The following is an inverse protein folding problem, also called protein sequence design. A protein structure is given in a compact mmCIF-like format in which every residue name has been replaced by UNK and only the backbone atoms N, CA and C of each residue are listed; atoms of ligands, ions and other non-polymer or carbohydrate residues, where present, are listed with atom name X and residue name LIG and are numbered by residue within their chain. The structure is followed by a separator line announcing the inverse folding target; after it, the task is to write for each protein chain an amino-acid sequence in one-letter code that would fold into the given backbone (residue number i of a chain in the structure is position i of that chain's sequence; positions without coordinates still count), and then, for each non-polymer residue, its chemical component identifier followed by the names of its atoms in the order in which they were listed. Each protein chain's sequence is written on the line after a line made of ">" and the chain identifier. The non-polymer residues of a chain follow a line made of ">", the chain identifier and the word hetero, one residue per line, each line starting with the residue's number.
data_IF_757787178157
#
_entry.id   IF_757787178157
#
_cell.length_a   1.000
_cell.length_b   1.000
_cell.length_c   1.000
_cell.angle_alpha   90.00
_cell.angle_beta   90.00
_cell.angle_gamma   90.00
#
_symmetry.space_group_name_H-M   'P 1'
#
loop_
_entity.id
_entity.type
_entity.pdbx_description
1 polymer ?
#
# COMPACT_ATOMS: atom_id res chain seq x y z
N UNK A 1 1.75 14.16 9.11
CA UNK A 1 2.31 14.12 7.54
C UNK A 1 3.21 12.76 8.33
N UNK A 2 2.77 11.32 7.15
CA UNK A 2 3.33 10.11 7.57
C UNK A 2 4.50 10.35 7.19
N UNK A 3 5.21 9.70 7.54
CA UNK A 3 7.15 9.97 6.97
C UNK A 3 7.56 8.12 6.34
N UNK A 4 6.38 7.08 6.08
CA UNK A 4 6.42 5.95 5.68
C UNK A 4 5.66 6.06 4.46
N UNK A 5 6.70 5.43 3.19
CA UNK A 5 5.58 6.02 1.98
C UNK A 5 5.25 4.33 1.00
N UNK A 6 5.54 2.98 2.21
CA UNK A 6 5.44 1.53 1.50
C UNK A 6 4.56 0.97 2.25
N UNK A 7 3.22 -0.02 2.38
CA UNK A 7 3.32 -1.07 2.52
C UNK A 7 3.34 -2.45 1.57
N UNK A 8 3.96 -3.12 1.79
CA UNK A 8 4.11 -4.74 1.20
C UNK A 8 3.20 -5.18 1.72
N UNK A 9 2.27 -6.19 0.67
CA UNK A 9 1.45 -7.31 1.32
C UNK A 9 2.16 -8.59 1.09
N UNK A 10 2.23 -9.22 2.11
CA UNK A 10 2.45 -11.02 1.75
C UNK A 10 0.89 -11.47 2.00
N UNK A 11 -0.12 -12.47 0.98
CA UNK A 11 -1.41 -12.67 0.88
C UNK A 11 -1.99 -13.77 0.81
N UNK A 12 -2.63 -14.27 1.54
CA UNK A 12 -3.64 -15.36 1.00
C UNK A 12 -5.55 -14.87 1.65
N UNK A 13 -5.85 -15.16 -0.01
CA UNK A 13 -7.41 -15.45 0.13
C UNK A 13 -8.48 -15.18 0.27
N UNK A 14 -9.73 -14.75 -0.65
CA UNK A 14 -10.96 -13.95 -0.50
C UNK A 14 -11.12 -12.37 -0.42
N UNK A 15 -11.17 -11.51 -1.13
CA UNK A 15 -12.64 -11.01 -0.89
C UNK A 15 -13.01 -11.95 -2.66
N UNK A 16 -14.09 -12.73 -2.42
CA UNK A 16 -14.90 -12.19 -3.63
C UNK A 16 -16.35 -11.26 -3.56
N UNK A 17 -17.04 -10.71 -4.83
CA UNK A 17 -17.91 -9.34 -4.47
C UNK A 17 -17.75 -8.82 -3.10
N UNK A 18 -17.59 -7.27 -3.41
CA UNK A 18 -17.80 -6.09 -3.23
C UNK A 18 -18.26 -5.90 -4.69
N UNK A 19 -19.48 -5.40 -5.18
CA UNK A 19 -20.17 -4.71 -6.68
C UNK A 19 -20.11 -3.25 -6.09
N UNK A 20 -19.17 -2.32 -6.43
CA UNK A 20 -19.79 -1.01 -6.88
C UNK A 20 -17.99 -0.04 -7.83
N UNK A 21 -18.54 1.18 -8.51
CA UNK A 21 -17.32 1.56 -9.33
C UNK A 21 -16.26 2.57 -8.77
N UNK A 22 -15.97 2.21 -7.27
CA UNK A 22 -14.94 3.04 -5.89
C UNK A 22 -13.79 3.12 -6.83
N UNK A 23 -13.15 4.31 -7.34
CA UNK A 23 -11.96 5.12 -7.27
C UNK A 23 -10.95 4.83 -5.88
N UNK A 24 -10.03 3.82 -6.32
CA UNK A 24 -8.49 4.05 -5.69
C UNK A 24 -7.42 2.99 -6.33
N UNK A 25 -5.83 3.92 -6.38
CA UNK A 25 -5.02 3.70 -7.27
C UNK A 25 -4.01 2.32 -6.92
N UNK A 26 -5.36 1.42 -6.79
CA UNK A 26 -4.15 0.05 -6.81
C UNK A 26 -3.16 -0.53 -8.00
N UNK A 27 -2.10 0.22 -7.51
CA UNK A 27 -0.95 -0.28 -8.67
C UNK A 27 -0.86 -1.67 -8.32
N UNK A 28 -1.50 -2.63 -9.11
CA UNK A 28 -1.38 -3.93 -9.39
C UNK A 28 0.08 -3.98 -10.17
N UNK A 29 1.10 -3.50 -9.39
CA UNK A 29 2.45 -3.89 -10.23
C UNK A 29 2.54 -5.64 -10.27
N UNK A 30 2.29 -6.06 -11.18
CA UNK A 30 2.48 -7.81 -11.38
C UNK A 30 4.02 -7.92 -11.58
N UNK A 31 4.22 -7.47 -10.83
CA UNK A 31 6.22 -7.94 -10.97
C UNK A 31 5.96 -9.70 -11.49
N UNK A 32 5.67 -9.63 -12.65
CA UNK A 32 6.52 -10.97 -13.31
C UNK A 32 8.15 -11.15 -13.57
N UNK A 33 8.49 -11.26 -12.35
CA UNK A 33 10.19 -10.89 -12.14
C UNK A 33 10.77 -12.78 -12.43
N UNK A 34 10.91 -12.54 -13.71
CA UNK A 34 11.49 -13.54 -14.51
C UNK A 34 12.79 -13.73 -15.43
N UNK A 35 13.91 -14.73 -15.34
CA UNK A 35 15.48 -14.89 -15.40
C UNK A 35 14.88 -14.71 -16.51
N UNK A 36 15.97 -14.32 -18.02
CA UNK A 36 15.86 -14.30 -19.14
C UNK A 36 16.41 -15.43 -19.98
N UNK A 37 15.38 -15.88 -20.31
CA UNK A 37 15.76 -17.40 -21.69
C UNK A 37 14.99 -16.68 -23.07
N UNK A 38 15.17 -16.69 -23.97
CA UNK A 38 15.36 -16.50 -24.82
C UNK A 38 14.17 -16.78 -26.23
N UNK A 39 13.28 -16.44 -26.87
CA UNK A 39 12.17 -16.12 -27.94
C UNK A 39 11.44 -17.66 -28.37
N UNK A 40 10.34 -18.22 -28.73
CA UNK A 40 9.65 -17.37 -29.65
C UNK A 40 7.88 -17.44 -30.25
N UNK A 41 7.03 -16.61 -30.72
CA UNK A 41 5.88 -16.40 -30.39
C UNK A 41 4.88 -17.34 -31.24
N UNK A 42 3.60 -17.17 -31.43
CA UNK A 42 2.24 -17.13 -31.91
C UNK A 42 1.11 -16.45 -31.63
N UNK A 43 0.22 -16.32 -32.27
CA UNK A 43 -1.51 -16.01 -31.73
C UNK A 43 -2.81 -16.62 -31.87
N UNK A 44 -3.60 -16.62 -31.81
CA UNK A 44 -4.63 -15.72 -31.90
C UNK A 44 -6.17 -15.96 -31.23
N UNK A 45 -7.49 -15.19 -30.75
CA UNK A 45 -8.02 -14.28 -31.72
C UNK A 45 -8.75 -13.64 -30.59
N UNK A 46 -10.32 -12.34 -31.06
CA UNK A 46 -11.30 -12.06 -29.87
C UNK A 46 -12.64 -13.21 -29.72
N UNK A 47 -13.58 -12.98 -28.90
CA UNK A 47 -14.86 -12.31 -30.04
C UNK A 47 -15.83 -11.46 -28.18
N UNK A 48 -16.36 -10.49 -28.68
CA UNK A 48 -17.53 -10.15 -28.23
C UNK A 48 -18.13 -10.71 -26.97
N UNK A 49 -19.81 -10.38 -26.39
CA UNK A 49 -19.95 -8.54 -25.68
C UNK A 49 -21.60 -9.14 -25.33
N UNK A 50 -21.89 -8.53 -24.26
CA UNK A 50 -23.16 -8.61 -23.24
C UNK A 50 -22.93 -7.09 -22.62
N UNK A 51 -24.57 -6.06 -22.97
CA UNK A 51 -24.57 -5.45 -22.03
C UNK A 51 -25.69 -5.32 -21.26
N UNK A 52 -25.56 -4.94 -19.77
CA UNK A 52 -26.66 -4.40 -18.95
C UNK A 52 -26.58 -3.21 -18.19
N UNK A 53 -27.55 -2.66 -18.43
CA UNK A 53 -27.72 -0.80 -17.67
C UNK A 53 -27.13 -0.92 -16.44
N UNK A 54 -26.56 -0.03 -15.63
CA UNK A 54 -26.55 0.71 -14.31
C UNK A 54 -27.31 1.85 -13.79
N UNK A 55 -28.12 1.71 -13.35
CA UNK A 55 -29.58 3.02 -12.76
C UNK A 55 -28.00 3.88 -12.32
N UNK A 56 -28.07 5.04 -12.33
CA UNK A 56 -27.46 5.84 -11.47
C UNK A 56 -28.85 6.72 -10.44
N UNK A 57 -27.84 6.46 -9.53
CA UNK A 57 -28.88 7.12 -7.95
C UNK A 57 -27.97 8.47 -8.16
N UNK A 58 -28.54 9.39 -8.40
CA UNK A 58 -28.04 10.80 -7.98
C UNK A 58 -28.23 11.17 -6.51
N UNK A 59 -27.35 11.07 -5.51
CA UNK A 59 -27.77 11.86 -4.36
C UNK A 59 -28.62 13.06 -4.69
N UNK A 60 -30.27 13.26 -4.05
CA UNK A 60 -30.81 14.62 -4.09
C UNK A 60 -30.24 15.39 -2.48
N UNK A 61 -30.19 16.45 -2.72
CA UNK A 61 -30.57 17.00 -1.55
C UNK A 61 -31.54 17.19 -0.39
N UNK A 62 -31.62 16.55 0.77
CA UNK A 62 -32.80 16.36 1.53
C UNK A 62 -33.43 18.33 2.04
N UNK A 63 -34.72 18.52 1.02
CA UNK A 63 -35.43 19.57 1.66
C UNK A 63 -36.33 18.69 2.31
N UNK A 64 -37.04 19.44 3.34
CA UNK A 64 -37.44 18.50 4.50
C UNK A 64 -39.37 18.64 3.89
N UNK A 65 -39.77 17.37 3.70
CA UNK A 65 -41.34 16.98 3.11
C UNK A 65 -41.79 16.03 4.28
N UNK A 66 -43.02 16.32 4.76
CA UNK A 66 -43.82 15.75 5.59
C UNK A 66 -44.83 14.64 5.13
N UNK A 67 -43.88 13.53 4.55
CA UNK A 67 -44.67 12.26 3.80
C UNK A 67 -44.55 11.34 4.41
N UNK A 68 -45.56 10.28 4.76
CA UNK A 68 -46.27 9.25 5.18
C UNK A 68 -44.69 8.37 5.58
N UNK A 69 -44.44 7.77 6.79
CA UNK A 69 -44.01 6.73 7.20
C UNK A 69 -44.66 5.02 7.18
N UNK A 70 -43.72 4.95 6.31
CA UNK A 70 -43.89 3.58 5.66
C UNK A 70 -43.19 2.56 6.70
N UNK A 71 -43.74 1.61 7.36
CA UNK A 71 -43.06 0.91 8.64
C UNK A 71 -42.07 -0.45 8.33
N UNK A 72 -41.16 -0.33 7.65
CA UNK A 72 -40.10 -0.99 7.10
C UNK A 72 -39.70 -1.73 8.69
N UNK A 73 -39.99 -2.90 8.54
CA UNK A 73 -39.81 -4.15 9.98
C UNK A 73 -38.06 -3.76 10.16
N UNK A 74 -37.61 -3.71 11.47
CA UNK A 74 -36.07 -3.23 11.38
C UNK A 74 -35.62 -4.50 11.31
N UNK A 75 -34.55 -4.74 9.93
CA UNK A 75 -33.39 -5.17 9.77
C UNK A 75 -32.32 -5.37 11.05
N UNK A 76 -32.27 -6.62 11.35
CA UNK A 76 -31.12 -6.55 12.79
C UNK A 76 -29.95 -6.99 11.80
N UNK A 77 -29.06 -5.69 12.69
CA UNK A 77 -27.63 -4.92 11.72
C UNK A 77 -26.70 -6.08 12.33
N UNK A 78 -26.01 -6.31 11.62
CA UNK A 78 -24.69 -7.02 11.75
C UNK A 78 -24.03 -6.90 12.57
N UNK A 79 -23.30 -7.79 13.72
CA UNK A 79 -22.01 -7.68 14.46
C UNK A 79 -21.53 -7.20 14.14
N UNK A 80 -21.02 -6.52 12.80
CA UNK A 80 -19.69 -5.56 12.07
C UNK A 80 -20.74 -4.01 11.57
N UNK A 81 -21.56 -4.11 11.67
CA UNK A 81 -22.43 -2.63 11.55
C UNK A 81 -22.97 -2.13 13.45
N UNK A 82 -23.27 -2.74 13.81
CA UNK A 82 -23.06 -2.54 15.29
C UNK A 82 -21.44 -2.09 15.99
N UNK A 83 -20.77 -2.78 15.68
CA UNK A 83 -19.53 -2.95 16.19
C UNK A 83 -18.75 -1.44 15.25
N UNK A 84 -19.13 -1.33 14.15
CA UNK A 84 -19.41 0.14 13.57
C UNK A 84 -19.64 1.33 14.05
N UNK A 85 -21.25 1.25 13.84
CA UNK A 85 -22.01 2.41 14.45
C UNK A 85 -21.14 2.93 15.90
N UNK A 86 -20.98 1.85 16.71
CA UNK A 86 -20.40 2.00 18.31
C UNK A 86 -19.41 2.80 18.00
N UNK A 87 -18.72 2.13 16.49
CA UNK A 87 -17.17 3.17 16.77
C UNK A 87 -17.40 4.69 16.70
N UNK A 88 -18.33 4.72 15.06
CA UNK A 88 -18.84 6.05 14.90
C UNK A 88 -19.51 6.90 16.09
N UNK A 89 -20.28 6.69 16.56
CA UNK A 89 -20.54 7.09 17.71
C UNK A 89 -19.49 7.73 18.79
N UNK A 90 -19.03 6.91 19.29
CA UNK A 90 -17.66 7.20 20.44
C UNK A 90 -17.10 8.42 19.56
N UNK A 91 -16.19 7.71 18.63
CA UNK A 91 -15.46 8.74 17.53
C UNK A 91 -15.97 10.28 17.57
N UNK A 92 -17.38 10.66 17.64
CA UNK A 92 -17.55 11.83 17.27
C UNK A 92 -18.26 12.19 18.83
N UNK A 93 -18.53 11.61 20.15
CA UNK A 93 -18.48 12.19 21.20
C UNK A 93 -17.13 12.62 21.72
N UNK A 94 -16.20 12.21 21.62
CA UNK A 94 -14.70 12.44 21.72
C UNK A 94 -14.55 14.22 21.15
N UNK A 95 -15.19 14.46 20.27
CA UNK A 95 -14.72 15.65 19.38
C UNK A 95 -13.45 15.69 18.87
N UNK A 96 -13.31 16.97 18.06
CA UNK A 96 -11.86 17.34 18.06
C UNK A 96 -10.60 16.90 18.98
N UNK A 97 -10.90 17.81 20.13
CA UNK A 97 -9.92 17.58 21.30
C UNK A 97 -9.71 16.20 22.37
N UNK A 98 -10.35 15.38 22.31
CA UNK A 98 -10.65 14.34 22.63
C UNK A 98 -9.66 13.27 21.36
N UNK A 99 -9.89 13.64 20.33
CA UNK A 99 -9.00 13.07 19.06
C UNK A 99 -7.60 13.26 19.44
N UNK A 100 -7.41 14.47 19.67
CA UNK A 100 -6.17 15.06 19.74
C UNK A 100 -5.07 14.41 21.27
N UNK A 101 -5.82 14.72 22.46
CA UNK A 101 -5.89 14.17 23.58
C UNK A 101 -5.15 12.90 23.36
N UNK A 102 -6.00 11.73 22.83
CA UNK A 102 -5.61 10.26 22.64
C UNK A 102 -4.38 10.32 21.60
N UNK A 103 -4.80 11.18 21.05
CA UNK A 103 -3.41 10.89 19.95
C UNK A 103 -2.20 11.70 20.51
N UNK A 104 -2.04 12.53 21.09
CA UNK A 104 -0.96 13.17 22.35
C UNK A 104 -0.56 11.87 23.40
N UNK A 105 -1.24 11.00 23.79
CA UNK A 105 -0.93 9.72 24.46
C UNK A 105 -0.45 8.45 23.38
N UNK A 106 -0.74 8.48 22.48
CA UNK A 106 -0.27 7.35 21.79
C UNK A 106 1.34 8.17 21.62
N UNK A 107 1.81 9.41 21.96
CA UNK A 107 3.40 9.75 21.72
C UNK A 107 3.83 9.13 22.66
N UNK A 108 3.52 9.21 23.97
CA UNK A 108 4.37 8.48 24.92
C UNK A 108 4.77 7.04 25.30
N UNK A 109 4.33 6.39 24.06
CA UNK A 109 4.44 5.08 23.88
C UNK A 109 5.98 4.78 23.05
N UNK A 110 6.95 4.12 24.12
CA UNK A 110 8.57 3.36 23.80
C UNK A 110 8.02 2.01 23.53
N UNK A 111 8.46 1.37 22.38
CA UNK A 111 8.72 0.00 21.90
C UNK A 111 9.95 -0.39 22.88
N UNK A 112 9.09 -1.50 23.49
CA UNK A 112 10.08 -2.54 24.64
C UNK A 112 11.65 -2.75 23.94
N UNK A 113 12.04 -2.61 22.70
CA UNK A 113 13.34 -2.99 21.87
C UNK A 113 13.59 -1.90 21.23
N UNK A 114 14.76 -1.11 21.54
CA UNK A 114 15.06 -0.01 20.82
C UNK A 114 16.04 -0.01 20.37
N UNK A 115 16.86 -1.10 19.76
CA UNK A 115 18.22 -1.22 19.47
C UNK A 115 18.12 -0.86 17.82
N UNK A 116 19.13 -0.01 17.34
CA UNK A 116 19.30 0.85 15.79
C UNK A 116 20.59 0.71 15.62
N UNK A 117 21.43 -0.32 15.96
CA UNK A 117 22.93 -0.24 15.51
C UNK A 117 23.15 -0.59 13.69
N UNK A 118 21.98 -1.15 13.14
CA UNK A 118 22.14 -1.24 11.68
C UNK A 118 21.85 -0.01 10.97
N UNK A 119 20.73 0.78 11.33
CA UNK A 119 20.70 1.75 10.64
C UNK A 119 21.65 2.54 11.37
N UNK A 120 22.43 2.95 12.71
CA UNK A 120 23.35 4.35 12.87
C UNK A 120 24.32 3.73 12.06
N UNK A 121 24.52 2.46 11.31
CA UNK A 121 26.25 1.87 10.50
C UNK A 121 25.51 2.56 9.34
N UNK A 122 23.87 2.78 8.71
CA UNK A 122 24.03 2.58 7.49
C UNK A 122 23.27 3.96 7.10
N UNK A 123 23.81 5.42 7.63
CA UNK A 123 23.25 6.16 7.43
C UNK A 123 22.95 7.07 5.91
N UNK A 124 23.62 6.70 5.15
CA UNK A 124 23.46 6.77 3.42
C UNK A 124 22.31 6.10 3.04
N UNK A 125 22.26 4.94 3.88
CA UNK A 125 20.77 4.23 3.23
C UNK A 125 19.76 5.18 3.69
N UNK A 126 19.24 5.73 4.95
CA UNK A 126 18.26 6.25 5.58
C UNK A 126 18.08 7.44 4.68
N UNK A 127 16.53 7.44 4.03
CA UNK A 127 16.16 8.92 3.47
C UNK A 127 15.76 9.95 4.76
N UNK A 128 15.36 9.80 6.27
CA UNK A 128 15.45 10.67 7.13
C UNK A 128 15.82 9.94 8.69
N UNK A 129 16.59 10.94 8.71
CA UNK A 129 17.92 10.44 9.96
C UNK A 129 16.73 10.31 11.49
N UNK A 130 15.38 11.33 11.32
CA UNK A 130 14.55 10.97 12.78
C UNK A 130 13.71 10.17 12.05
N UNK A 131 13.74 9.01 11.47
CA UNK A 131 12.74 7.95 11.58
C UNK A 131 13.69 6.81 11.62
N UNK A 132 13.67 6.23 12.73
CA UNK A 132 14.38 4.78 13.40
C UNK A 132 13.62 3.64 12.46
N UNK A 133 14.86 3.10 11.95
CA UNK A 133 14.82 1.38 11.52
C UNK A 133 15.26 0.69 13.00
N UNK A 134 14.08 -0.41 13.25
CA UNK A 134 14.73 -0.98 14.38
C UNK A 134 15.52 -2.25 14.28
N UNK A 135 16.55 -2.23 14.84
CA UNK A 135 17.13 -4.01 14.44
C UNK A 135 16.40 -5.17 14.59
N UNK A 136 15.42 -5.45 16.03
CA UNK A 136 15.28 -6.50 16.41
C UNK A 136 13.33 -7.10 15.49
N UNK A 137 13.32 -5.91 14.58
CA UNK A 137 11.75 -6.22 13.09
C UNK A 137 12.64 -5.50 11.64
N UNK A 138 13.94 -5.13 11.78
CA UNK A 138 14.46 -4.78 10.39
C UNK A 138 14.08 -6.26 9.48
N UNK A 139 14.04 -5.76 7.76
CA UNK A 139 14.41 -6.74 7.23
C UNK A 139 15.88 -7.07 6.67
N UNK A 140 16.83 -8.07 7.44
CA UNK A 140 17.81 -8.19 6.81
C UNK A 140 17.45 -8.68 5.38
N UNK A 141 18.57 -8.55 4.52
CA UNK A 141 18.42 -8.91 2.94
C UNK A 141 19.82 -10.09 2.48
N UNK A 142 19.53 -10.98 1.91
CA UNK A 142 20.47 -12.02 2.06
C UNK A 142 20.06 -12.40 0.29
N UNK A 143 19.11 -12.07 -0.51
CA UNK A 143 19.43 -12.55 -1.75
C UNK A 143 20.43 -11.39 -2.54
N UNK A 144 21.57 -12.04 -3.07
CA UNK A 144 22.64 -11.39 -4.07
C UNK A 144 23.66 -10.10 -3.23
N UNK A 145 23.85 -9.98 -1.91
CA UNK A 145 24.35 -9.20 -1.03
C UNK A 145 25.60 -8.96 -1.23
N UNK A 146 26.15 -7.62 -1.23
CA UNK A 146 27.45 -7.96 -0.90
C UNK A 146 27.70 -7.92 0.58
N UNK A 147 28.93 -8.55 0.92
CA UNK A 147 29.08 -9.25 2.82
C UNK A 147 28.81 -8.20 3.60
N UNK A 148 29.03 -6.75 3.26
CA UNK A 148 29.10 -5.47 4.22
C UNK A 148 27.66 -5.38 4.43
N UNK A 149 26.60 -5.45 3.37
CA UNK A 149 25.39 -4.66 2.87
C UNK A 149 24.13 -5.40 3.48
N UNK A 150 23.95 -5.72 4.39
CA UNK A 150 22.80 -6.73 4.66
C UNK A 150 21.45 -5.96 5.04
N UNK A 151 21.67 -4.47 4.66
CA UNK A 151 20.66 -3.42 5.77
C UNK A 151 19.76 -3.16 4.30
N UNK A 152 18.49 -2.73 5.29
CA UNK A 152 17.54 -1.88 3.73
C UNK A 152 16.49 -1.28 5.51
N UNK A 153 16.34 0.19 5.06
CA UNK A 153 15.49 0.48 5.99
C UNK A 153 14.21 0.34 5.79
N UNK A 154 13.94 -0.82 6.26
CA UNK A 154 12.49 -1.66 6.25
C UNK A 154 12.32 -2.63 7.94
N UNK A 155 11.04 -2.79 8.59
CA UNK A 155 10.44 -3.03 9.00
C UNK A 155 9.48 -4.46 9.32
N UNK A 156 9.54 -5.87 9.14
CA UNK A 156 8.38 -6.38 9.26
C UNK A 156 7.40 -5.97 10.76
N UNK A 157 5.88 -5.32 10.26
CA UNK A 157 4.99 -4.85 11.21
C UNK A 157 3.90 -6.16 10.99
N UNK A 158 3.54 -6.53 12.43
CA UNK A 158 2.12 -7.47 12.82
C UNK A 158 1.06 -6.66 13.13
N UNK A 159 -0.17 -7.29 13.10
CA UNK A 159 -1.21 -7.30 13.18
C UNK A 159 -2.14 -8.27 13.70
N UNK A 160 -2.74 -8.18 14.75
CA UNK A 160 -3.48 -9.16 15.65
C UNK A 160 -5.21 -8.71 14.23
N UNK A 161 -5.38 -7.64 13.47
CA UNK A 161 -6.83 -8.10 12.30
C UNK A 161 -6.69 -8.54 11.71
N UNK A 162 -5.57 -9.24 10.76
CA UNK A 162 -5.33 -10.58 10.43
C UNK A 162 -4.46 -11.75 10.23
N UNK A 163 -5.07 -12.71 10.35
CA UNK A 163 -5.18 -14.07 10.99
C UNK A 163 -3.55 -14.55 10.16
N UNK A 164 -2.65 -13.58 9.99
CA UNK A 164 -1.56 -13.91 9.01
C UNK A 164 0.19 -13.45 10.24
N UNK A 165 0.96 -14.22 9.73
CA UNK A 165 2.45 -13.61 10.72
C UNK A 165 3.18 -13.00 9.74
N UNK A 166 3.80 -11.82 10.32
CA UNK A 166 4.37 -10.77 9.36
C UNK A 166 3.73 -10.53 8.20
N UNK A 167 2.24 -9.51 8.51
CA UNK A 167 1.81 -9.26 6.99
C UNK A 167 2.35 -8.16 6.61
N UNK A 168 2.58 -7.04 6.93
CA UNK A 168 3.57 -6.02 6.31
C UNK A 168 4.43 -6.07 6.07
N UNK A 169 5.36 -5.23 4.91
CA UNK A 169 7.04 -4.60 5.65
C UNK A 169 6.39 -3.03 5.73
N UNK A 170 6.78 -2.35 5.83
CA UNK A 170 6.79 -0.76 5.91
C UNK A 170 8.38 -0.45 5.99
N UNK A 171 8.63 0.36 4.59
CA UNK A 171 9.94 0.66 4.23
C UNK A 171 9.71 2.54 3.86
N UNK A 172 11.17 3.16 3.76
CA UNK A 172 10.91 4.10 3.42
C UNK A 172 10.71 4.44 1.80
N UNK A 173 10.14 5.79 1.18
CA UNK A 173 10.52 5.60 -0.39
C UNK A 173 11.79 5.19 -1.02
N UNK A 174 12.08 4.50 -1.70
CA UNK A 174 13.35 4.10 -2.33
C UNK A 174 13.84 5.47 -2.71
N UNK A 175 15.70 5.85 -2.00
CA UNK A 175 16.45 6.39 -2.75
C UNK A 175 17.36 6.06 -4.17
N UNK A 176 17.90 6.99 -4.82
CA UNK A 176 18.26 6.21 -6.30
C UNK A 176 19.94 5.14 -6.08
N UNK A 177 20.69 5.70 -4.74
CA UNK A 177 21.37 4.36 -3.76
C UNK A 177 20.83 3.65 -3.20
N UNK A 178 19.29 3.29 -3.48
CA UNK A 178 19.10 1.82 -2.63
C UNK A 178 17.88 1.37 -3.24
N UNK A 179 17.35 1.74 -4.61
CA UNK A 179 17.06 0.79 -5.65
C UNK A 179 17.15 -0.58 -5.50
N UNK A 180 18.15 -0.88 -5.75
CA UNK A 180 18.38 -2.36 -5.86
C UNK A 180 18.45 -3.17 -4.64
N UNK A 181 18.26 -2.16 -3.76
CA UNK A 181 18.57 -3.23 -2.43
C UNK A 181 16.93 -3.23 -2.26
N UNK A 182 15.99 -2.28 -2.89
CA UNK A 182 14.72 -2.21 -2.51
C UNK A 182 13.88 -3.56 -3.24
N UNK A 183 14.65 -3.98 -4.41
CA UNK A 183 14.05 -4.79 -5.66
C UNK A 183 15.09 -6.26 -4.85
N UNK A 184 16.46 -6.71 -3.87
CA UNK A 184 16.30 -7.00 -3.84
C UNK A 184 15.58 -7.70 -2.34
N UNK A 185 14.77 -6.84 -1.76
CA UNK A 185 13.75 -6.78 -1.08
C UNK A 185 12.56 -7.46 -1.20
N UNK A 186 12.12 -7.08 -2.61
CA UNK A 186 11.24 -7.36 -3.09
C UNK A 186 10.99 -8.84 -3.39
N UNK A 187 12.17 -9.36 -4.22
CA UNK A 187 12.60 -10.83 -5.00
C UNK A 187 12.54 -11.54 -3.42
N UNK A 188 13.44 -11.50 -2.25
CA UNK A 188 13.33 -12.15 -1.15
C UNK A 188 12.01 -12.66 -0.37
N UNK A 189 11.42 -11.32 -0.42
CA UNK A 189 10.34 -11.31 0.19
C UNK A 189 9.09 -12.17 -0.52
N UNK A 190 9.15 -11.62 -1.24
CA UNK A 190 7.99 -12.27 -2.73
C UNK A 190 6.15 -11.88 -2.50
N UNK A 191 6.64 -10.33 -2.31
CA UNK A 191 4.75 -9.74 -1.73
C UNK A 191 4.24 -10.07 -2.98
N UNK A 192 2.96 -10.36 -3.06
CA UNK A 192 2.55 -9.88 -4.29
C UNK A 192 1.33 -8.48 -4.55
N UNK A 193 2.05 -7.19 -3.55
CA UNK A 193 1.26 -5.94 -3.96
C UNK A 193 2.15 -5.51 -2.88
N UNK A 194 2.86 -4.38 -3.92
CA UNK A 194 3.56 -3.11 -3.46
C UNK A 194 2.51 -1.75 -3.35
N UNK A 195 2.35 -1.01 -2.15
CA UNK A 195 1.04 0.16 -1.90
C UNK A 195 2.61 1.14 -1.95
N UNK A 196 2.07 2.20 -3.01
CA UNK A 196 3.01 3.44 -2.96
C UNK A 196 2.30 4.62 -2.22
N UNK A 197 2.22 4.76 -1.01
CA UNK A 197 1.16 6.20 -0.44
C UNK A 197 1.65 7.66 -0.78
N UNK A 198 2.89 7.67 -1.47
CA UNK A 198 3.40 8.93 -1.96
C UNK A 198 3.46 9.46 -3.35
N UNK A 199 4.10 10.70 -4.01
CA UNK A 199 4.10 11.59 -5.25
C UNK A 199 5.63 10.82 -5.06
N UNK A 200 6.16 10.65 -6.51
CA UNK A 200 8.04 10.76 -6.22
C UNK A 200 8.10 12.74 -6.23
N UNK A 201 7.94 13.43 -6.56
CA UNK A 201 7.95 14.28 -5.85
C UNK A 201 6.50 15.29 -4.96
N UNK A 202 6.37 15.63 -3.82
CA UNK A 202 5.48 16.79 -3.40
C UNK A 202 5.98 17.92 -2.50
N UNK A 203 5.20 18.61 -3.00
CA UNK A 203 5.24 20.02 -2.45
C UNK A 203 7.56 20.66 -2.45
N UNK A 204 7.78 20.29 -3.80
CA UNK A 204 9.29 20.61 -4.24
C UNK A 204 10.11 19.57 -3.69
N UNK A 205 9.86 18.36 -3.34
CA UNK A 205 10.04 17.58 -2.41
C UNK A 205 9.87 16.00 -2.55
N UNK A 206 11.90 15.40 -3.23
CA UNK A 206 11.66 14.41 -3.72
C UNK A 206 11.43 13.22 -2.66
N UNK A 207 10.02 12.36 -2.38
CA UNK A 207 9.84 11.22 -1.37
C UNK A 207 10.43 10.17 -1.85
N UNK A 208 10.85 9.47 -3.17
CA UNK A 208 10.96 8.63 -3.83
C UNK A 208 11.64 8.66 -4.73
N UNK A 209 12.04 7.82 -5.37
CA UNK A 209 13.04 7.55 -6.44
C UNK A 209 12.13 6.86 -7.87
N UNK A 210 11.99 7.14 -8.88
CA UNK A 210 11.82 6.54 -10.32
C UNK A 210 12.16 4.87 -10.17
N UNK A 211 11.94 4.34 -8.84
CA UNK A 211 12.06 2.61 -9.09
C UNK A 211 11.65 1.71 -9.49
N UNK A 212 10.54 2.00 -10.57
CA UNK A 212 10.08 1.94 -11.73
C UNK A 212 10.05 1.93 -13.05
N UNK A 213 9.70 0.57 -14.22
CA UNK A 213 9.26 0.72 -15.78
C UNK A 213 7.78 1.76 -15.38
N UNK A 214 7.66 3.14 -15.96
CA UNK A 214 6.79 3.75 -15.74
C UNK A 214 5.79 3.34 -17.57
N UNK A 215 5.77 3.04 -18.17
CA UNK A 215 5.51 3.17 -19.48
C UNK A 215 5.01 2.09 -20.16
N UNK A 216 3.97 1.19 -20.32
CA UNK A 216 3.30 -0.13 -20.38
C UNK A 216 4.54 -1.51 -21.30
N UNK A 217 4.88 -2.11 -21.20
CA UNK A 217 5.73 -2.68 -21.99
C UNK A 217 7.28 -2.57 -21.78
N UNK A 218 7.69 -1.61 -21.13
CA UNK A 218 9.11 -0.80 -20.38
C UNK A 218 9.36 -1.77 -19.77
N UNK A 219 10.99 -1.75 -19.81
CA UNK A 219 11.84 -3.06 -18.44
C UNK A 219 12.88 -2.23 -18.66
N UNK A 220 13.04 -2.20 -17.29
CA UNK A 220 14.49 -1.74 -16.42
C UNK A 220 15.39 -2.73 -15.35
N UNK A 221 16.43 -3.05 -15.37
CA UNK A 221 17.18 -3.73 -14.83
C UNK A 221 17.96 -3.14 -13.83
N UNK A 222 17.69 -3.40 -12.73
CA UNK A 222 18.14 -2.73 -11.29
C UNK A 222 19.18 -3.99 -9.95
N UNK A 223 20.56 -4.20 -10.57
CA UNK A 223 21.48 -4.73 -10.33
C UNK A 223 20.79 -6.07 -11.37
N UNK A 224 20.97 -7.25 -10.53
CA UNK A 224 21.19 -8.79 -10.81
C UNK A 224 18.95 -8.78 -11.44
N UNK A 225 17.82 -7.69 -11.44
CA UNK A 225 16.82 -7.92 -11.26
C UNK A 225 16.06 -7.26 -12.61
N UNK A 226 15.53 -8.08 -13.52
CA UNK A 226 14.98 -7.15 -14.57
C UNK A 226 13.20 -7.13 -14.28
N UNK A 227 12.80 -5.99 -14.26
CA UNK A 227 11.55 -5.61 -14.04
C UNK A 227 11.07 -5.11 -15.16
N UNK A 228 9.25 -5.87 -15.42
CA UNK A 228 8.70 -5.14 -16.94
C UNK A 228 7.49 -4.40 -16.11
N UNK A 229 6.88 -3.44 -16.95
CA UNK A 229 6.05 -3.15 -16.75
C UNK A 229 4.85 -3.90 -17.60
N UNK A 230 3.84 -4.84 -16.87
CA UNK A 230 3.20 -5.64 -17.90
C UNK A 230 1.80 -5.02 -18.18
N UNK A 231 1.41 -3.85 -17.43
CA UNK A 231 0.31 -3.32 -17.76
C UNK A 231 0.24 -1.89 -17.14
N UNK A 232 -0.10 -1.12 -17.34
CA UNK A 232 -0.38 0.33 -16.82
C UNK A 232 -2.19 0.17 -16.86
N UNK A 233 -2.94 0.87 -15.46
CA UNK A 233 -4.19 1.15 -15.41
C UNK A 233 -3.97 2.55 -15.30
N UNK A 234 -5.12 3.70 -15.74
CA UNK A 234 -5.21 4.63 -15.10
C UNK A 234 -6.48 4.95 -15.48
N UNK A 235 -7.13 5.87 -14.42
CA UNK A 235 -8.61 6.65 -14.40
C UNK A 235 -8.24 7.74 -15.37
N UNK A 236 -9.28 8.04 -16.46
CA UNK A 236 -9.27 8.96 -17.13
C UNK A 236 -9.44 10.55 -16.70
N UNK A 237 -9.20 10.10 -15.65
CA UNK A 237 -8.90 11.98 -14.81
C UNK A 237 -7.48 12.32 -15.09
N UNK A 238 -6.40 11.84 -15.44
CA UNK A 238 -4.89 11.93 -15.53
C UNK A 238 -4.32 12.37 -16.88
N UNK A 239 -5.47 12.78 -17.54
CA UNK A 239 -4.46 13.25 -19.24
C UNK A 239 -5.18 14.57 -19.03
N UNK A 240 -4.28 15.80 -17.89
CA UNK A 240 -3.79 16.63 -18.00
C UNK A 240 -2.77 17.49 -17.04
N UNK A 241 -1.88 17.04 -17.35
CA UNK A 241 -0.34 18.44 -17.40
C UNK A 241 0.60 17.51 -18.22
#
# INVERSE_FOLDING_TARGET
>A
MFKFCFLFLRTLHIIKDLSSPGKSLLYEVIVKCRMVKRKKSKARKSKRDATTEEQLVTMATVEDDEGAVVMTRPKKKSSSDQALEKFALATVSKKIDGLRAEFATLKTFVPKATSQTAFNRNMNCNRYNNVICYDHTRVVLKFNVPPDRDYIHANYVRTSLCNLPNNFICTQGPMDGTINDFWRLVWQEKPKTIVMLCKVIECGKQKCSQYFPLNQGETKQYGMITVKNVRKTSSSSEKAQ
#
